data_IF_935984195032
#
_entry.id   IF_935984195032
#
_cell.length_a   1.000
_cell.length_b   1.000
_cell.length_c   1.000
_cell.angle_alpha   90.00
_cell.angle_beta   90.00
_cell.angle_gamma   90.00
#
_symmetry.space_group_name_H-M   'P 1'
#
loop_
_entity.id
_entity.type
_entity.pdbx_description
1 polymer ?
#
# COMPACT_ATOMS: atom_id res chain seq x y z
N UNK A 1 11.08 5.74 14.61
CA UNK A 1 12.23 6.26 13.92
C UNK A 1 11.90 7.32 13.12
N UNK A 2 13.01 8.23 12.59
CA UNK A 2 12.36 9.98 11.81
C UNK A 2 11.42 9.38 10.35
N UNK A 3 12.19 8.24 10.10
CA UNK A 3 11.29 7.55 8.73
C UNK A 3 10.04 6.93 8.82
N UNK A 4 9.97 6.42 9.88
CA UNK A 4 8.47 6.04 10.12
C UNK A 4 7.51 7.09 10.58
N UNK A 5 7.71 8.51 10.98
CA UNK A 5 7.06 9.65 11.14
C UNK A 5 6.86 10.21 9.88
N UNK A 6 7.87 10.15 8.83
CA UNK A 6 7.70 10.35 7.48
C UNK A 6 6.62 10.15 6.60
N UNK A 7 6.77 8.60 6.96
CA UNK A 7 5.85 7.97 5.85
C UNK A 7 4.40 7.93 6.07
N UNK A 8 4.12 8.33 7.88
CA UNK A 8 2.63 8.54 8.26
C UNK A 8 2.19 10.13 7.55
N UNK A 9 3.39 10.69 7.32
CA UNK A 9 2.67 12.00 6.85
C UNK A 9 2.23 12.24 5.49
N UNK A 10 2.21 10.74 5.17
CA UNK A 10 1.27 10.49 3.62
C UNK A 10 0.33 9.50 3.85
N UNK A 11 -0.31 9.17 5.13
CA UNK A 11 -1.69 8.25 5.82
C UNK A 11 -2.58 9.34 5.90
N UNK A 12 -3.24 8.65 5.11
CA UNK A 12 -5.16 9.55 5.51
C UNK A 12 -5.89 8.21 6.45
N UNK A 13 -6.91 9.31 6.60
CA UNK A 13 -8.07 9.04 7.70
C UNK A 13 -8.89 7.62 7.89
N UNK A 14 -8.72 7.11 6.34
CA UNK A 14 -9.25 5.82 6.23
C UNK A 14 -8.02 4.57 6.16
N UNK A 15 -6.55 5.03 7.17
CA UNK A 15 -5.60 4.57 6.49
C UNK A 15 -4.69 3.81 5.41
N UNK A 16 -5.25 4.56 4.22
CA UNK A 16 -4.50 4.42 2.64
C UNK A 16 -3.64 5.22 2.89
N UNK A 17 -2.59 5.11 1.68
CA UNK A 17 -1.80 5.96 1.36
C UNK A 17 -1.38 6.94 0.30
N UNK A 18 -1.13 7.94 -0.05
CA UNK A 18 -1.11 8.72 -1.16
C UNK A 18 0.08 9.62 -1.36
N UNK A 19 0.64 9.17 -2.85
CA UNK A 19 1.91 10.16 -3.03
C UNK A 19 1.90 11.68 -2.35
N UNK A 20 0.93 12.20 -2.27
CA UNK A 20 0.36 13.39 -1.42
C UNK A 20 -1.07 13.62 -1.09
N UNK A 21 -1.33 13.99 -0.28
CA UNK A 21 -2.81 14.00 0.97
C UNK A 21 -3.41 14.45 -0.06
N UNK A 22 -4.02 15.27 -0.74
CA UNK A 22 -4.68 15.65 -1.65
C UNK A 22 -5.18 14.83 -3.20
N UNK A 23 -4.20 14.12 -2.99
CA UNK A 23 -4.95 12.78 -4.01
C UNK A 23 -5.35 11.64 -3.94
N UNK A 24 -5.71 10.86 -5.06
CA UNK A 24 -6.73 9.41 -4.17
C UNK A 24 -5.51 8.71 -3.82
N UNK A 25 -5.58 7.93 -3.14
CA UNK A 25 -5.21 6.91 -2.61
C UNK A 25 -4.39 5.71 -3.47
N UNK A 26 -3.38 5.25 -3.37
CA UNK A 26 -2.80 4.19 -4.13
C UNK A 26 -2.70 2.97 -3.36
N UNK A 27 -3.35 2.24 -4.23
CA UNK A 27 -3.64 0.62 -3.81
C UNK A 27 -2.37 0.00 -3.55
N UNK A 28 -1.56 0.58 -4.82
CA UNK A 28 0.03 0.13 -4.61
C UNK A 28 1.10 0.29 -3.62
N UNK A 29 1.30 1.27 -3.42
CA UNK A 29 1.52 2.26 -2.45
C UNK A 29 0.98 1.56 -0.77
N UNK A 30 0.07 1.82 -0.93
CA UNK A 30 -0.79 1.49 0.36
C UNK A 30 -0.30 -0.20 0.57
N UNK A 31 -0.15 -0.75 0.01
CA UNK A 31 0.39 -2.37 -0.17
C UNK A 31 1.70 -2.70 0.36
N UNK A 32 2.49 -1.62 -0.48
CA UNK A 32 3.95 -1.11 -0.06
C UNK A 32 4.31 -1.09 1.55
N UNK A 33 4.09 0.18 1.89
CA UNK A 33 3.78 0.78 3.11
C UNK A 33 3.38 -0.55 4.37
N UNK A 34 2.61 -0.76 3.99
CA UNK A 34 2.00 -2.14 4.89
C UNK A 34 2.99 -2.97 4.86
N UNK A 35 3.32 -3.73 3.81
CA UNK A 35 4.67 -4.16 3.87
C UNK A 35 6.23 -4.39 4.70
N UNK A 36 6.27 -2.85 4.29
CA UNK A 36 7.52 -2.52 5.08
C UNK A 36 7.39 -2.55 6.54
N UNK A 37 5.73 -1.83 6.56
CA UNK A 37 5.97 -1.91 8.09
C UNK A 37 5.62 -3.16 8.93
N UNK A 38 5.07 -4.11 8.56
CA UNK A 38 5.07 -5.78 9.00
C UNK A 38 6.04 -6.37 9.42
N UNK A 39 7.38 -6.03 8.17
CA UNK A 39 8.73 -6.57 8.33
C UNK A 39 9.55 -5.68 9.05
N UNK A 40 9.10 -4.10 9.49
CA UNK A 40 9.93 -3.49 10.02
C UNK A 40 9.47 -3.64 11.71
N UNK A 41 8.12 -4.21 12.14
CA UNK A 41 7.95 -4.39 13.35
C UNK A 41 8.35 -4.77 14.47
N UNK A 42 9.75 -5.77 13.80
CA UNK A 42 10.76 -6.40 15.06
C UNK A 42 11.76 -5.44 15.47
N UNK A 43 12.07 -4.66 14.56
CA UNK A 43 12.73 -3.62 14.65
C UNK A 43 12.88 -2.14 15.33
N UNK A 44 11.37 -1.97 14.94
CA UNK A 44 11.07 -0.47 15.62
C UNK A 44 9.63 -0.99 15.82
N UNK A 45 9.18 -0.14 17.03
CA UNK A 45 7.93 0.05 17.48
C UNK A 45 6.77 0.90 16.40
N UNK A 46 5.99 0.01 15.85
CA UNK A 46 4.52 0.50 14.78
C UNK A 46 3.79 -0.01 15.22
N UNK A 47 2.77 0.90 15.06
CA UNK A 47 1.64 0.82 15.75
C UNK A 47 0.53 -0.07 15.11
N UNK A 48 -0.13 -1.07 15.41
CA UNK A 48 -0.74 -2.03 14.94
C UNK A 48 -2.04 -1.46 13.86
N UNK A 49 -2.38 -0.45 13.86
CA UNK A 49 -3.61 -0.13 12.99
C UNK A 49 -2.90 0.39 12.11
N UNK A 50 -1.70 0.86 12.10
CA UNK A 50 -0.88 1.24 10.53
C UNK A 50 -0.65 0.43 9.84
N UNK A 51 -0.67 -1.27 10.00
CA UNK A 51 -0.50 -2.24 8.99
C UNK A 51 -1.98 -2.83 8.90
N UNK A 52 -2.63 -3.05 10.37
CA UNK A 52 -4.31 -3.43 10.15
C UNK A 52 -4.78 -2.54 9.69
N UNK A 53 -5.07 -1.13 9.75
CA UNK A 53 -5.94 -0.13 8.79
C UNK A 53 -5.75 -0.85 7.33
N UNK A 54 -4.28 -0.25 6.96
CA UNK A 54 -3.93 -0.10 5.53
C UNK A 54 -4.52 -1.28 4.49
N UNK A 55 -4.44 -2.66 5.65
CA UNK A 55 -4.83 -3.99 5.40
C UNK A 55 -6.30 -4.32 4.78
N UNK A 56 -6.79 -3.42 5.68
CA UNK A 56 -8.71 -3.30 6.05
C UNK A 56 -8.78 -2.76 5.03
N UNK A 57 -7.91 -1.46 4.43
CA UNK A 57 -8.85 -0.73 3.76
C UNK A 57 -8.57 -1.25 1.76
N UNK A 58 -7.48 -1.94 1.52
CA UNK A 58 -6.92 -2.82 0.54
C UNK A 58 -8.36 -3.78 0.39
N UNK A 59 -8.86 -4.50 1.40
CA UNK A 59 -9.61 -5.35 1.25
C UNK A 59 -11.01 -4.72 1.00
N UNK A 60 -11.37 -3.96 1.60
CA UNK A 60 -12.41 -3.44 1.81
C UNK A 60 -12.73 -2.30 0.38
N UNK A 61 -12.08 -1.91 -0.07
CA UNK A 61 -12.27 -0.71 -0.63
C UNK A 61 -11.64 -0.51 -2.43
N UNK A 62 -10.52 -1.99 -2.18
CA UNK A 62 -9.50 -2.47 -3.39
C UNK A 62 -10.04 -3.50 -4.19
N UNK A 63 -10.58 -4.50 -3.26
CA UNK A 63 -10.61 -6.04 -3.98
C UNK A 63 -11.70 -6.00 -4.40
N UNK A 64 -11.71 -6.29 -5.86
CA UNK A 64 -13.17 -6.92 -6.70
C UNK A 64 -14.21 -8.03 -6.52
N UNK A 65 -14.78 -8.22 -6.17
CA UNK A 65 -15.79 -9.75 -6.00
C UNK A 65 -14.87 -10.82 -6.59
N UNK A 66 -13.94 -11.08 -7.54
CA UNK A 66 -13.37 -11.83 -7.96
C UNK A 66 -11.72 -12.05 -8.09
N UNK A 67 -11.52 -11.25 -6.59
CA UNK A 67 -10.47 -11.08 -6.23
C UNK A 67 -9.19 -10.47 -6.22
N UNK A 68 -9.67 -10.06 -7.32
CA UNK A 68 -8.57 -8.65 -8.23
C UNK A 68 -8.36 -7.11 -7.44
N UNK A 69 -7.08 -7.16 -7.05
CA UNK A 69 -6.90 -5.56 -6.15
C UNK A 69 -6.73 -4.61 -8.20
N UNK A 70 -7.55 -3.38 -7.73
CA UNK A 70 -7.51 -2.39 -8.41
C UNK A 70 -6.75 -1.16 -8.05
N UNK A 71 -6.08 -0.46 -9.16
CA UNK A 71 -5.19 0.75 -8.91
C UNK A 71 -6.17 1.94 -9.37
N UNK A 72 -6.72 2.73 -8.11
CA UNK A 72 -7.16 3.93 -8.73
C UNK A 72 -6.23 5.23 -9.28
N UNK A 73 -5.33 5.14 -8.46
CA UNK A 73 -4.21 6.37 -8.49
C UNK A 73 -2.80 6.25 -8.75
N UNK A 74 -2.24 5.57 -9.66
CA UNK A 74 -0.44 4.88 -9.70
C UNK A 74 0.15 6.15 -9.20
N UNK A 75 1.21 5.91 -8.39
CA UNK A 75 2.08 6.74 -8.28
C UNK A 75 2.69 7.01 -9.85
N UNK A 76 3.02 8.79 -9.36
CA UNK A 76 3.72 9.68 -11.04
C UNK A 76 5.12 8.99 -10.90
N UNK A 77 5.62 9.06 -9.98
CA UNK A 77 7.05 8.09 -10.23
C UNK A 77 7.20 7.18 -10.85
N UNK A 78 6.62 6.41 -11.81
CA UNK A 78 7.07 4.69 -12.53
C UNK A 78 7.95 4.28 -11.87
N UNK A 79 9.21 4.81 -11.93
CA UNK A 79 10.40 4.07 -11.31
C UNK A 79 10.29 3.36 -10.23
N UNK A 80 9.62 3.88 -9.16
CA UNK A 80 9.07 3.27 -8.05
C UNK A 80 8.34 1.77 -8.21
N UNK A 81 7.57 2.07 -9.13
CA UNK A 81 6.21 0.30 -9.14
C UNK A 81 7.64 -0.39 -9.83
N UNK A 82 8.21 -0.37 -10.41
CA UNK A 82 9.27 -1.67 -10.98
C UNK A 82 8.37 -2.21 -11.99
N UNK A 83 8.55 -3.74 -11.79
CA UNK A 83 7.87 -4.52 -13.09
C UNK A 83 6.30 -4.18 -13.30
N UNK A 84 5.44 -3.86 -12.72
CA UNK A 84 4.22 -3.75 -12.55
C UNK A 84 3.61 -3.27 -13.90
N UNK A 85 4.60 -2.63 -14.70
CA UNK A 85 4.19 -1.99 -16.19
C UNK A 85 4.09 -3.09 -17.10
N UNK A 86 4.41 -4.35 -16.82
CA UNK A 86 4.61 -5.34 -17.72
C UNK A 86 2.55 -5.87 -18.21
N UNK A 87 3.54 -6.76 -18.82
CA UNK A 87 1.73 -7.03 -19.80
C UNK A 87 0.54 -7.38 -18.70
N UNK A 88 0.70 -7.07 -17.86
CA UNK A 88 -0.30 -7.91 -16.73
C UNK A 88 -0.31 -6.76 -15.31
N UNK A 89 -0.31 -5.91 -15.11
CA UNK A 89 -0.71 -5.04 -14.38
C UNK A 89 -1.43 -5.52 -13.02
N UNK A 90 -2.71 -5.77 -13.43
CA UNK A 90 -3.33 -6.63 -12.53
C UNK A 90 -3.20 -7.76 -11.89
N UNK A 91 -2.64 -8.96 -12.30
CA UNK A 91 -2.09 -9.83 -11.70
C UNK A 91 -0.76 -9.73 -10.88
N UNK A 92 -0.17 -8.73 -11.90
CA UNK A 92 1.17 -8.07 -10.84
C UNK A 92 1.08 -8.08 -9.43
N UNK A 93 0.08 -6.59 -9.51
CA UNK A 93 -0.49 -5.91 -8.36
C UNK A 93 -0.87 -6.52 -7.45
N UNK A 94 -2.03 -7.97 -7.75
CA UNK A 94 -2.73 -9.10 -6.68
C UNK A 94 -1.39 -9.89 -6.09
N UNK A 95 -0.84 -9.93 -6.85
CA UNK A 95 0.56 -11.11 -6.70
C UNK A 95 1.53 -10.31 -5.44
N UNK A 96 1.64 -8.90 -5.76
CA UNK A 96 2.28 -7.80 -4.54
C UNK A 96 1.44 -7.64 -3.26
N UNK A 97 0.21 -7.42 -3.65
CA UNK A 97 -0.75 -7.56 -2.78
C UNK A 97 -0.94 -8.38 -1.41
N UNK A 98 -1.19 -9.50 -2.16
CA UNK A 98 -1.24 -10.90 -1.54
C UNK A 98 0.29 -11.33 -0.51
N UNK A 99 1.81 -10.96 -1.01
CA UNK A 99 2.83 -11.09 -0.16
C UNK A 99 3.12 -9.82 0.46
N UNK A 100 2.59 -9.00 0.68
CA UNK A 100 1.93 -7.54 1.16
C UNK A 100 1.26 -8.28 2.74
N UNK A 101 0.16 -8.99 2.39
CA UNK A 101 -0.65 -9.75 3.49
C UNK A 101 -0.41 -10.47 4.40
N UNK A 102 0.97 -11.26 3.66
CA UNK A 102 1.23 -12.04 4.61
C UNK A 102 2.32 -11.67 5.80
#
# INVERSE_FOLDING_TARGET
>A
SPGYAQQLAFRKDDNSFAAFKNRPSSTWLTAYVAKVFAMARNLVNIDSEVVCGAIKWLILEKQKPDGIFQEDAPVIHKEMVGGYQGAEPEVSLTAFVLIALQ
#
